data_IF_233111388559
#
_entry.id   IF_233111388559
#
_cell.length_a   1.000
_cell.length_b   1.000
_cell.length_c   1.000
_cell.angle_alpha   90.00
_cell.angle_beta   90.00
_cell.angle_gamma   90.00
#
_symmetry.space_group_name_H-M   'P 1'
#
loop_
_entity.id
_entity.type
_entity.pdbx_description
1 polymer ?
#
# COMPACT_ATOMS: atom_id res chain seq x y z
N UNK A 1 10.86 10.45 -22.85
CA UNK A 1 12.12 10.10 -22.68
C UNK A 1 13.56 10.46 -21.98
N UNK A 2 13.11 11.91 -22.09
CA UNK A 2 14.23 12.93 -21.32
C UNK A 2 13.61 12.85 -19.91
N UNK A 3 12.58 12.66 -19.49
CA UNK A 3 12.19 12.92 -18.10
C UNK A 3 12.00 11.48 -17.13
N UNK A 4 12.48 10.30 -17.50
CA UNK A 4 12.53 8.97 -17.03
C UNK A 4 14.10 8.45 -17.20
N UNK A 5 15.27 9.34 -17.70
CA UNK A 5 16.82 9.00 -17.22
C UNK A 5 17.00 10.56 -16.48
N UNK A 6 16.60 11.35 -16.07
CA UNK A 6 16.76 12.88 -15.24
C UNK A 6 15.95 12.21 -14.15
N UNK A 7 15.09 12.06 -13.96
CA UNK A 7 14.41 11.11 -12.80
C UNK A 7 15.60 10.16 -12.10
N UNK A 8 15.69 9.12 -12.83
CA UNK A 8 16.88 8.21 -12.40
C UNK A 8 18.20 8.61 -12.06
N UNK A 9 18.45 9.87 -12.86
CA UNK A 9 19.84 10.47 -11.80
C UNK A 9 19.64 11.10 -11.03
N UNK A 10 18.53 11.78 -10.51
CA UNK A 10 18.06 12.26 -9.39
C UNK A 10 18.03 11.56 -8.40
N UNK A 11 17.25 10.61 -8.64
CA UNK A 11 16.95 9.42 -7.72
C UNK A 11 18.61 8.72 -7.10
N UNK A 12 19.21 8.72 -8.65
CA UNK A 12 21.02 7.75 -7.78
C UNK A 12 21.64 8.90 -7.31
N UNK A 13 21.46 10.25 -7.34
CA UNK A 13 21.99 11.11 -6.26
C UNK A 13 21.35 10.69 -4.79
N UNK A 14 20.51 9.99 -4.32
CA UNK A 14 20.23 9.55 -3.20
C UNK A 14 20.02 8.38 -2.65
N UNK A 15 21.15 8.02 -2.48
CA UNK A 15 21.37 6.43 -1.95
C UNK A 15 20.12 5.67 -1.05
N UNK A 16 19.50 6.12 -0.44
CA UNK A 16 17.90 5.51 0.44
C UNK A 16 16.96 5.15 -0.46
N UNK A 17 16.51 6.57 -1.43
CA UNK A 17 15.72 6.64 -2.67
C UNK A 17 15.85 5.81 -3.40
N UNK A 18 17.40 5.47 -3.95
CA UNK A 18 17.61 4.31 -5.13
C UNK A 18 17.10 2.94 -4.07
N UNK A 19 18.15 2.67 -2.91
CA UNK A 19 17.65 1.73 -2.14
C UNK A 19 16.73 0.97 -2.34
N UNK A 20 15.50 1.95 -1.98
CA UNK A 20 13.82 2.02 -1.88
C UNK A 20 13.27 1.67 -3.06
N UNK A 21 13.86 2.48 -4.04
CA UNK A 21 13.19 1.62 -5.45
C UNK A 21 14.21 0.65 -6.17
N UNK A 22 15.33 0.54 -5.99
CA UNK A 22 15.64 -0.94 -6.03
C UNK A 22 14.38 -2.38 -4.98
N UNK A 23 14.33 -2.17 -3.84
CA UNK A 23 13.74 -2.82 -3.35
C UNK A 23 12.11 -2.98 -3.75
N UNK A 24 11.42 -2.06 -3.77
CA UNK A 24 10.21 -1.76 -4.86
C UNK A 24 10.38 -2.84 -5.64
N UNK A 25 10.96 -3.07 -6.72
CA UNK A 25 11.06 -3.36 -8.18
C UNK A 25 11.35 -4.61 -7.64
N UNK A 26 12.06 -4.96 -6.40
CA UNK A 26 12.86 -6.89 -5.92
C UNK A 26 11.52 -7.36 -5.34
N UNK A 27 10.83 -6.60 -4.84
CA UNK A 27 9.48 -7.31 -4.42
C UNK A 27 8.63 -7.78 -5.48
N UNK A 28 8.50 -6.40 -6.59
CA UNK A 28 7.49 -6.74 -7.59
C UNK A 28 7.71 -7.85 -8.83
N UNK A 29 9.40 -7.97 -8.88
CA UNK A 29 9.77 -9.30 -9.53
C UNK A 29 9.42 -10.64 -8.32
N UNK A 30 10.00 -10.43 -7.89
CA UNK A 30 9.31 -11.93 -6.39
C UNK A 30 7.92 -11.97 -6.57
N UNK A 31 7.30 -11.23 -6.56
CA UNK A 31 5.64 -11.87 -6.56
C UNK A 31 5.27 -12.04 -7.93
N UNK A 32 5.19 -11.25 -8.92
CA UNK A 32 4.87 -11.12 -10.05
C UNK A 32 5.68 -12.54 -11.43
N UNK A 33 6.72 -12.01 -11.32
CA UNK A 33 7.80 -12.78 -12.57
C UNK A 33 8.95 -14.02 -11.21
N UNK A 34 8.75 -13.91 -10.34
CA UNK A 34 9.40 -15.31 -10.00
C UNK A 34 8.79 -16.65 -9.79
N UNK A 35 7.83 -16.59 -9.93
CA UNK A 35 6.04 -17.50 -9.79
C UNK A 35 6.09 -18.34 -10.92
N UNK A 36 6.85 -17.72 -12.14
CA UNK A 36 7.09 -18.44 -13.10
C UNK A 36 8.62 -19.24 -13.73
N UNK A 37 8.86 -19.00 -12.41
CA UNK A 37 10.37 -19.74 -12.79
C UNK A 37 10.36 -21.32 -11.43
N UNK A 38 9.39 -20.89 -10.54
CA UNK A 38 9.70 -21.60 -9.08
C UNK A 38 8.30 -22.15 -9.57
N UNK A 39 8.21 -23.54 -9.42
CA UNK A 39 6.71 -24.07 -8.99
C UNK A 39 6.24 -24.00 -8.08
N UNK A 40 5.07 -23.87 -7.78
CA UNK A 40 4.51 -24.09 -6.56
C UNK A 40 4.71 -25.29 -6.01
N UNK A 41 5.28 -25.18 -4.78
CA UNK A 41 5.12 -26.11 -3.33
C UNK A 41 4.33 -26.46 -2.37
N UNK A 42 3.47 -26.63 -2.70
CA UNK A 42 1.85 -26.85 -1.76
C UNK A 42 1.41 -27.82 -1.13
N UNK A 43 2.27 -28.84 -1.29
CA UNK A 43 2.25 -30.68 -0.80
C UNK A 43 2.60 -30.61 0.51
N UNK A 44 2.17 -30.69 1.63
CA UNK A 44 2.69 -31.46 2.74
C UNK A 44 3.67 -32.64 2.84
N UNK A 45 4.79 -32.32 3.63
CA UNK A 45 5.90 -33.26 4.09
C UNK A 45 6.34 -33.28 5.63
N UNK A 46 5.28 -34.09 6.09
CA UNK A 46 5.34 -34.28 7.44
C UNK A 46 6.91 -34.48 7.99
N UNK A 47 7.60 -35.52 7.00
CA UNK A 47 8.84 -35.80 7.65
C UNK A 47 10.16 -34.53 7.79
N UNK A 48 9.68 -33.26 6.97
CA UNK A 48 10.18 -31.78 6.80
C UNK A 48 9.67 -30.86 7.51
N UNK A 49 8.78 -31.01 8.81
CA UNK A 49 8.36 -30.01 9.54
C UNK A 49 9.32 -29.36 10.59
N UNK A 50 9.61 -28.30 10.26
CA UNK A 50 10.23 -27.44 10.37
C UNK A 50 11.99 -27.19 10.56
N UNK A 51 12.10 -27.76 9.50
CA UNK A 51 13.73 -27.80 9.22
C UNK A 51 14.25 -26.31 8.82
N UNK A 52 15.54 -25.84 9.13
CA UNK A 52 16.38 -25.17 9.54
C UNK A 52 16.90 -24.96 8.26
N UNK A 53 17.10 -23.74 7.75
CA UNK A 53 18.25 -23.74 6.25
C UNK A 53 18.92 -24.48 5.96
N UNK A 54 18.62 -24.95 4.61
CA UNK A 54 19.61 -25.83 3.86
C UNK A 54 19.41 -25.84 2.44
N UNK A 55 20.67 -25.96 1.42
CA UNK A 55 20.84 -25.51 0.25
C UNK A 55 18.85 -26.33 -0.67
N UNK A 56 18.41 -27.18 0.39
CA UNK A 56 17.12 -27.71 -0.58
C UNK A 56 16.26 -26.74 0.22
N UNK A 57 16.21 -26.48 1.37
CA UNK A 57 15.10 -25.36 1.77
C UNK A 57 16.03 -24.09 2.50
N UNK A 58 16.25 -23.16 1.36
CA UNK A 58 16.45 -21.80 1.85
C UNK A 58 16.88 -20.98 3.30
N UNK A 59 15.28 -21.07 3.09
CA UNK A 59 14.69 -20.39 4.44
C UNK A 59 13.84 -21.34 5.35
N UNK A 60 13.89 -22.95 5.26
CA UNK A 60 13.65 -23.28 6.32
C UNK A 60 12.06 -24.24 5.87
N UNK A 61 11.46 -24.74 6.41
CA UNK A 61 10.02 -25.05 6.22
C UNK A 61 9.15 -24.96 7.20
N UNK A 62 7.64 -24.95 6.73
CA UNK A 62 6.92 -24.48 7.77
C UNK A 62 6.48 -25.31 8.99
N UNK A 63 5.22 -25.76 9.44
CA UNK A 63 4.71 -26.67 9.95
C UNK A 63 3.85 -27.70 9.26
N UNK A 64 4.29 -27.62 8.16
CA UNK A 64 3.43 -28.78 7.46
C UNK A 64 4.63 -29.14 6.34
N UNK A 65 6.20 -28.48 6.51
CA UNK A 65 7.09 -28.95 6.01
C UNK A 65 7.04 -28.71 4.41
N UNK A 66 6.27 -27.38 4.44
CA UNK A 66 6.53 -26.98 3.05
C UNK A 66 7.42 -25.67 3.31
N UNK A 67 7.97 -25.78 1.57
CA UNK A 67 9.38 -24.58 1.75
C UNK A 67 8.73 -23.20 1.83
N UNK A 68 9.27 -22.78 3.01
CA UNK A 68 9.47 -21.22 3.35
C UNK A 68 9.07 -20.10 2.45
N UNK A 69 10.83 -20.02 1.64
CA UNK A 69 10.96 -19.41 0.47
C UNK A 69 9.97 -19.70 -0.76
N UNK A 70 9.48 -20.85 -1.22
CA UNK A 70 8.41 -20.63 -2.36
C UNK A 70 7.17 -20.06 -1.57
N UNK A 71 6.71 -20.02 -0.32
CA UNK A 71 5.70 -19.50 0.38
C UNK A 71 5.77 -17.96 0.39
N UNK A 72 7.29 -17.04 0.33
CA UNK A 72 7.63 -15.99 0.41
C UNK A 72 7.18 -15.68 -1.38
N UNK A 73 7.68 -16.59 -1.81
CA UNK A 73 7.69 -16.25 -3.73
C UNK A 73 6.43 -15.79 -4.01
N UNK A 74 5.53 -16.65 -3.51
CA UNK A 74 3.97 -16.67 -3.97
C UNK A 74 3.04 -15.64 -2.91
N UNK A 75 3.46 -16.06 -2.00
CA UNK A 75 2.47 -14.94 -0.95
C UNK A 75 2.67 -13.30 -1.31
N UNK A 76 3.54 -12.96 -1.88
CA UNK A 76 3.58 -11.95 -2.01
C UNK A 76 2.97 -10.92 -3.07
N UNK A 77 2.07 -11.81 -3.90
CA UNK A 77 1.34 -11.39 -5.18
C UNK A 77 0.03 -10.78 -4.30
N UNK A 78 -0.81 -11.64 -3.32
CA UNK A 78 -1.89 -11.05 -3.10
C UNK A 78 -1.62 -9.89 -2.10
N UNK A 79 -0.65 -9.90 -1.10
CA UNK A 79 -0.81 -8.55 -0.02
C UNK A 79 -0.07 -7.26 -1.17
N UNK A 80 0.80 -7.43 -2.12
CA UNK A 80 1.28 -6.44 -2.91
C UNK A 80 -0.01 -5.68 -3.45
N UNK A 81 -0.97 -6.70 -3.95
CA UNK A 81 -2.20 -6.58 -5.39
C UNK A 81 -3.18 -5.68 -4.51
N UNK A 82 -3.37 -6.13 -3.57
CA UNK A 82 -4.46 -6.06 -2.40
C UNK A 82 -4.32 -4.54 -1.69
N UNK A 83 -3.14 -4.43 -1.32
CA UNK A 83 -2.17 -2.84 -1.18
C UNK A 83 -1.99 -2.19 -2.29
N UNK A 84 -1.98 -2.17 -3.28
CA UNK A 84 -2.04 -1.26 -4.54
C UNK A 84 -3.57 -0.63 -4.88
N UNK A 85 -4.28 -1.99 -5.26
CA UNK A 85 -5.52 -1.72 -5.48
C UNK A 85 -6.77 -0.88 -4.15
N UNK A 86 -6.36 -1.10 -2.98
CA UNK A 86 -6.67 -0.39 -1.89
C UNK A 86 -6.11 1.33 -2.09
N UNK A 87 -4.99 1.30 -2.24
CA UNK A 87 -4.13 3.01 -2.42
C UNK A 87 -5.14 3.34 -3.79
N UNK A 88 -5.19 2.57 -4.91
CA UNK A 88 -5.59 3.21 -5.93
C UNK A 88 -7.00 3.89 -5.86
N UNK A 89 -8.12 2.85 -5.37
CA UNK A 89 -9.31 3.48 -5.46
C UNK A 89 -9.78 4.11 -3.96
N UNK A 90 -9.05 4.28 -2.88
CA UNK A 90 -8.68 5.24 -1.94
C UNK A 90 -8.20 6.72 -2.31
N UNK A 91 -7.27 6.62 -3.19
CA UNK A 91 -6.64 7.78 -3.79
C UNK A 91 -7.37 8.42 -4.59
N UNK A 92 -8.43 7.56 -5.96
CA UNK A 92 -9.44 8.15 -6.43
C UNK A 92 -10.47 8.54 -5.85
N UNK A 93 -11.21 8.11 -4.90
CA UNK A 93 -12.39 8.54 -3.99
C UNK A 93 -11.61 9.91 -3.42
N UNK A 94 -10.51 9.88 -2.84
CA UNK A 94 -9.87 11.03 -2.01
C UNK A 94 -10.03 12.27 -3.02
N UNK A 95 -9.41 12.03 -4.19
CA UNK A 95 -9.15 13.16 -5.18
C UNK A 95 -10.29 13.45 -5.39
N UNK A 96 -11.68 12.86 -5.98
CA UNK A 96 -12.83 13.37 -6.39
C UNK A 96 -13.13 14.21 -5.52
N UNK A 97 -13.93 13.62 -4.52
CA UNK A 97 -14.57 14.19 -3.24
C UNK A 97 -13.77 15.40 -2.94
N UNK A 98 -12.42 15.20 -2.40
CA UNK A 98 -11.52 16.23 -2.12
C UNK A 98 -11.43 17.15 -2.75
N UNK A 99 -10.69 17.32 -4.31
CA UNK A 99 -11.37 18.30 -5.28
C UNK A 99 -12.51 19.07 -5.25
N UNK A 100 -14.08 18.35 -5.23
CA UNK A 100 -15.20 18.47 -5.31
C UNK A 100 -15.35 19.79 -4.06
N UNK A 101 -14.82 19.08 -2.65
CA UNK A 101 -15.06 20.27 -1.97
C UNK A 101 -14.51 21.07 -1.55
N UNK A 102 -13.31 20.91 -2.09
CA UNK A 102 -12.42 22.54 -2.64
C UNK A 102 -12.94 23.46 -3.11
N UNK A 103 -13.54 23.04 -4.08
CA UNK A 103 -13.89 23.37 -5.41
C UNK A 103 -15.12 24.40 -5.34
N UNK A 104 -15.99 23.25 -4.84
CA UNK A 104 -17.29 24.13 -4.98
C UNK A 104 -17.79 24.79 -3.39
N UNK A 105 -17.18 24.49 -2.60
CA UNK A 105 -17.34 25.09 -1.04
C UNK A 105 -18.90 24.91 -0.72
N UNK A 106 -19.41 26.15 0.22
CA UNK A 106 -20.09 26.07 0.73
C UNK A 106 -21.02 24.54 1.26
N UNK A 107 -22.60 24.46 1.01
CA UNK A 107 -23.21 22.88 1.35
C UNK A 107 -22.27 21.93 0.70
N UNK A 108 -21.91 21.75 -0.08
CA UNK A 108 -21.40 20.53 -0.73
C UNK A 108 -20.22 20.23 0.02
N UNK A 109 -19.04 21.02 0.33
CA UNK A 109 -18.08 20.79 1.50
C UNK A 109 -18.67 20.27 1.94
N UNK A 110 -19.64 20.99 3.32
CA UNK A 110 -20.10 20.94 4.65
C UNK A 110 -20.59 19.55 4.87
N UNK A 111 -21.07 19.01 3.45
CA UNK A 111 -22.06 17.67 3.52
C UNK A 111 -20.60 16.46 3.37
N UNK A 112 -19.87 16.64 2.42
CA UNK A 112 -18.52 16.01 2.04
C UNK A 112 -17.67 15.71 3.08
N UNK A 113 -17.67 17.13 4.09
CA UNK A 113 -16.48 16.84 5.48
C UNK A 113 -17.70 16.24 6.54
N UNK A 114 -18.72 16.32 6.45
CA UNK A 114 -19.52 15.29 7.67
C UNK A 114 -19.75 14.54 7.46
N UNK A 115 -19.53 13.59 6.66
CA UNK A 115 -19.72 12.34 5.94
C UNK A 115 -18.04 11.84 6.60
N UNK A 116 -17.39 12.29 6.20
CA UNK A 116 -15.84 11.98 6.28
C UNK A 116 -15.25 12.13 7.65
N UNK A 117 -16.22 13.11 8.77
CA UNK A 117 -16.06 13.37 10.13
C UNK A 117 -16.41 12.05 10.80
N UNK A 118 -17.79 11.88 10.38
CA UNK A 118 -18.10 10.40 10.85
C UNK A 118 -17.81 9.69 10.80
N UNK A 119 -17.36 8.94 9.46
CA UNK A 119 -16.08 8.49 8.86
C UNK A 119 -14.96 7.83 10.07
N UNK A 120 -14.19 9.33 10.64
CA UNK A 120 -12.88 8.98 11.30
C UNK A 120 -13.80 9.36 12.76
N UNK A 121 -14.58 8.92 13.62
CA UNK A 121 -14.67 9.28 14.76
C UNK A 121 -14.60 7.87 14.77
N UNK A 122 -15.00 6.66 14.19
CA UNK A 122 -14.88 5.61 14.38
C UNK A 122 -13.48 4.88 14.33
N UNK A 123 -12.69 4.38 15.14
CA UNK A 123 -11.46 3.77 15.27
C UNK A 123 -11.22 2.56 13.87
N UNK A 124 -10.59 2.64 13.03
CA UNK A 124 -10.56 2.26 11.85
C UNK A 124 -10.32 0.84 11.99
N UNK A 125 -9.61 -0.11 12.79
CA UNK A 125 -9.66 -1.30 13.34
C UNK A 125 -10.60 -1.91 13.94
N UNK A 126 -11.38 -1.15 14.84
CA UNK A 126 -12.86 -1.43 15.24
C UNK A 126 -13.93 -1.55 13.89
N UNK A 127 -13.56 -0.38 12.90
CA UNK A 127 -15.02 -0.66 12.06
C UNK A 127 -14.30 -1.93 10.74
N UNK A 128 -13.08 -1.84 10.57
CA UNK A 128 -13.12 -3.16 9.73
C UNK A 128 -13.15 -4.46 10.83
N UNK A 129 -12.93 -4.50 11.52
CA UNK A 129 -13.49 -6.05 12.96
C UNK A 129 -15.01 -6.37 12.02
N UNK A 130 -15.52 -5.18 12.38
CA UNK A 130 -16.92 -5.35 12.31
C UNK A 130 -16.94 -5.38 10.68
N UNK A 131 -16.99 -4.93 9.55
CA UNK A 131 -17.08 -4.92 8.35
C UNK A 131 -16.77 -6.57 7.83
N UNK A 132 -15.44 -6.87 8.40
CA UNK A 132 -15.04 -8.73 8.28
C UNK A 132 -15.70 -9.58 8.65
N UNK A 133 -16.58 -9.02 9.69
CA UNK A 133 -17.16 -10.01 10.23
C UNK A 133 -18.63 -10.67 9.73
N UNK A 134 -19.38 -9.24 9.15
CA UNK A 134 -20.40 -9.13 8.59
C UNK A 134 -20.28 -9.95 6.85
N UNK A 135 -19.22 -9.31 6.16
CA UNK A 135 -19.19 -9.40 5.04
C UNK A 135 -18.63 -10.72 4.85
N UNK A 136 -17.91 -10.88 5.03
CA UNK A 136 -16.95 -12.20 5.34
C UNK A 136 -16.11 -12.23 3.42
N UNK A 137 -15.41 -11.04 3.48
CA UNK A 137 -14.53 -11.01 1.94
C UNK A 137 -14.02 -12.25 1.52
N UNK A 138 -14.42 -12.57 0.55
CA UNK A 138 -13.57 -13.56 0.27
C UNK A 138 -12.63 -12.96 -1.47
N UNK A 139 -11.55 -13.02 -1.34
CA UNK A 139 -11.16 -12.63 -2.90
C UNK A 139 -10.11 -11.53 -2.69
N UNK A 140 -9.28 -11.37 -3.20
CA UNK A 140 -8.48 -9.71 -3.06
C UNK A 140 -9.06 -8.53 -3.55
N UNK A 141 -9.81 -8.33 -4.70
CA UNK A 141 -10.56 -7.56 -4.82
C UNK A 141 -11.42 -6.95 -3.59
N UNK A 142 -12.47 -7.70 -3.05
CA UNK A 142 -13.55 -7.09 -2.26
C UNK A 142 -12.82 -6.59 -0.99
N UNK A 143 -11.83 -7.44 -0.46
CA UNK A 143 -10.65 -6.29 0.25
C UNK A 143 -10.10 -5.36 0.27
N UNK A 144 -9.35 -5.71 -1.02
CA UNK A 144 -8.94 -3.79 -1.27
C UNK A 144 -10.02 -2.83 -1.24
N UNK A 145 -11.24 -3.21 -1.44
CA UNK A 145 -12.67 -2.22 -1.72
C UNK A 145 -12.75 -1.52 -0.41
N UNK A 146 -12.97 -2.76 0.48
CA UNK A 146 -13.15 -2.43 2.29
C UNK A 146 -12.10 -1.61 2.44
N UNK A 147 -10.93 -1.94 2.37
CA UNK A 147 -9.92 -1.12 2.80
C UNK A 147 -9.82 0.53 2.25
N UNK A 148 -10.02 0.04 1.02
CA UNK A 148 -10.09 1.73 0.07
C UNK A 148 -11.15 2.49 0.88
N UNK A 149 -12.49 1.78 0.88
CA UNK A 149 -13.39 2.58 1.67
C UNK A 149 -13.29 2.84 3.37
N UNK A 150 -12.71 2.30 4.30
CA UNK A 150 -11.97 2.42 5.63
C UNK A 150 -11.36 4.09 5.30
N UNK A 151 -10.25 4.00 4.34
CA UNK A 151 -8.56 4.73 4.12
C UNK A 151 -8.96 6.51 3.49
N UNK A 152 -10.38 6.07 2.28
CA UNK A 152 -10.34 7.46 1.69
C UNK A 152 -10.89 8.93 1.98
N UNK A 153 -11.14 8.54 3.72
CA UNK A 153 -11.51 9.87 4.69
C UNK A 153 -10.36 10.52 5.31
N UNK A 154 -9.03 10.22 5.56
CA UNK A 154 -8.80 10.57 5.88
C UNK A 154 -7.25 11.18 4.56
N UNK A 155 -7.84 10.81 3.62
CA UNK A 155 -6.97 11.20 2.62
C UNK A 155 -7.69 12.41 1.98
N UNK A 156 -8.87 12.18 1.83
CA UNK A 156 -9.44 13.04 1.29
C UNK A 156 -9.43 14.59 2.15
N UNK A 157 -8.91 14.28 3.70
CA UNK A 157 -8.91 15.88 3.66
C UNK A 157 -7.84 16.80 3.59
N UNK A 158 -6.76 15.40 3.18
CA UNK A 158 -5.40 16.05 3.34
C UNK A 158 -5.61 16.23 1.10
N UNK A 159 -5.66 16.04 0.38
CA UNK A 159 -6.21 16.67 -0.71
C UNK A 159 -7.17 17.49 -1.35
N UNK A 160 -8.13 17.97 0.20
CA UNK A 160 -8.85 18.63 0.02
C UNK A 160 -7.69 20.57 0.56
N UNK A 161 -7.09 19.74 1.29
CA UNK A 161 -6.59 21.05 2.27
C UNK A 161 -5.15 21.74 1.19
N UNK A 162 -4.79 20.72 -0.03
CA UNK A 162 -3.61 20.97 -1.20
C UNK A 162 -4.55 21.77 -2.18
N UNK A 163 -5.69 21.10 -2.43
CA UNK A 163 -6.86 21.44 -3.40
C UNK A 163 -6.94 23.36 -3.03
N UNK A 164 -7.13 23.47 -1.71
CA UNK A 164 -7.74 24.82 -1.99
C UNK A 164 -6.41 25.63 -1.42
N UNK A 165 -4.81 25.26 -0.95
CA UNK A 165 -4.14 25.45 -1.18
C UNK A 165 -3.31 26.11 -2.48
N UNK A 166 -4.29 25.31 -4.03
CA UNK A 166 -3.98 25.70 -4.89
C UNK A 166 -5.14 26.55 -5.39
N UNK A 167 -6.47 26.45 -5.51
CA UNK A 167 -7.30 27.68 -5.53
C UNK A 167 -6.84 28.97 -5.29
N UNK A 168 -6.11 29.13 -4.63
CA UNK A 168 -5.38 30.47 -4.48
C UNK A 168 -4.29 31.33 -5.56
N UNK A 169 -4.04 30.25 -6.42
CA UNK A 169 -3.01 30.89 -7.09
C UNK A 169 -3.37 31.12 -8.34
N UNK A 170 -2.67 32.28 -9.02
CA UNK A 170 -2.60 33.31 -10.11
C UNK A 170 -3.21 32.58 -11.34
N UNK A 171 -2.60 31.21 -11.58
CA UNK A 171 -3.12 30.58 -12.78
C UNK A 171 -4.63 30.07 -12.69
N UNK A 172 -4.49 29.86 -11.76
CA UNK A 172 -6.62 29.01 -11.10
C UNK A 172 -7.43 30.03 -11.34
N UNK A 173 -7.04 31.41 -11.06
CA UNK A 173 -7.25 32.78 -10.96
C UNK A 173 -7.77 33.11 -12.65
N UNK A 174 -6.81 33.08 -13.39
CA UNK A 174 -6.58 33.42 -14.58
C UNK A 174 -7.89 32.30 -15.76
N UNK A 175 -7.93 31.07 -15.12
CA UNK A 175 -8.59 29.91 -15.65
C UNK A 175 -9.96 30.16 -15.12
N UNK A 176 -10.29 30.84 -14.15
CA UNK A 176 -11.76 31.39 -13.43
C UNK A 176 -12.30 32.77 -14.55
N UNK A 177 -11.47 33.14 -14.68
CA UNK A 177 -11.47 35.03 -15.26
C UNK A 177 -11.83 34.42 -16.85
N UNK A 178 -11.45 33.05 -17.56
CA UNK A 178 -11.53 32.85 -18.95
C UNK A 178 -12.82 32.07 -18.94
N UNK A 179 -13.65 31.61 -17.64
CA UNK A 179 -14.49 30.69 -17.47
C UNK A 179 -14.35 29.23 -18.23
N UNK A 180 -13.51 29.13 -18.04
CA UNK A 180 -12.72 28.20 -17.77
C UNK A 180 -13.47 26.54 -17.13
N UNK A 181 -14.53 26.32 -17.41
CA UNK A 181 -15.15 24.99 -16.62
C UNK A 181 -15.03 24.94 -15.24
N UNK A 182 -15.62 24.07 -14.19
CA UNK A 182 -14.62 23.54 -12.99
C UNK A 182 -14.25 22.32 -13.81
N UNK A 183 -14.45 21.21 -14.35
CA UNK A 183 -13.92 20.06 -14.99
C UNK A 183 -12.57 20.49 -15.38
N UNK A 184 -12.11 21.68 -16.29
CA UNK A 184 -11.58 22.08 -16.74
C UNK A 184 -10.07 22.72 -15.56
N UNK A 185 -10.77 23.00 -15.07
CA UNK A 185 -9.79 23.95 -13.36
C UNK A 185 -9.26 22.74 -12.69
N UNK A 186 -10.06 21.65 -12.61
CA UNK A 186 -9.71 20.89 -11.58
C UNK A 186 -8.72 19.96 -12.36
N UNK A 187 -8.69 18.94 -13.66
CA UNK A 187 -8.47 18.39 -14.17
C UNK A 187 -6.94 18.31 -14.91
N UNK A 188 -6.42 19.45 -15.32
CA UNK A 188 -6.24 20.67 -16.44
C UNK A 188 -4.99 21.60 -15.82
N UNK A 189 -5.89 22.45 -14.46
CA UNK A 189 -4.96 23.42 -13.76
C UNK A 189 -4.78 22.81 -12.48
N UNK A 190 -5.24 21.95 -11.83
CA UNK A 190 -4.96 21.52 -10.53
C UNK A 190 -4.31 20.49 -9.86
N UNK A 191 -4.48 19.09 -10.95
CA UNK A 191 -4.11 17.88 -10.41
C UNK A 191 -2.88 17.96 -11.28
N UNK A 192 -2.44 18.40 -12.24
CA UNK A 192 -0.83 18.44 -12.88
C UNK A 192 -0.21 19.10 -11.92
N UNK A 193 0.06 19.94 -11.09
CA UNK A 193 0.22 20.87 -10.27
C UNK A 193 0.46 19.74 -8.62
N UNK A 194 -0.59 19.05 -8.67
CA UNK A 194 -0.63 18.05 -7.84
C UNK A 194 0.14 16.57 -7.74
N UNK A 195 0.91 16.04 -8.90
CA UNK A 195 1.16 14.71 -9.33
C UNK A 195 1.94 14.54 -8.35
N UNK A 196 2.86 14.92 -8.13
CA UNK A 196 4.00 15.29 -6.85
C UNK A 196 3.17 14.53 -5.42
N UNK A 197 2.38 15.15 -4.90
CA UNK A 197 1.45 15.08 -3.84
C UNK A 197 0.88 13.70 -3.79
N UNK A 198 0.07 13.36 -5.03
CA UNK A 198 -0.58 12.31 -5.34
C UNK A 198 0.43 11.24 -5.52
N UNK A 199 1.49 10.89 -6.06
CA UNK A 199 2.16 9.99 -6.39
C UNK A 199 2.72 9.40 -4.47
N UNK A 200 3.50 10.63 -3.87
CA UNK A 200 3.88 10.30 -2.32
C UNK A 200 2.84 9.96 -1.29
N UNK A 201 1.22 10.29 -1.55
CA UNK A 201 0.15 9.96 -0.59
C UNK A 201 -0.07 8.69 -1.41
N UNK A 202 -0.05 8.04 -2.47
CA UNK A 202 -0.46 7.11 -2.90
C UNK A 202 0.52 5.62 -2.37
N UNK A 203 1.79 5.93 -2.32
CA UNK A 203 2.55 5.60 -1.93
C UNK A 203 2.53 5.29 -0.53
N UNK A 204 2.25 6.34 0.75
CA UNK A 204 1.78 6.08 2.02
C UNK A 204 0.31 5.54 1.66
N UNK A 205 -0.35 5.47 1.66
CA UNK A 205 -2.02 4.65 1.10
C UNK A 205 -1.75 3.57 1.01
N UNK A 206 -0.72 2.85 -0.08
CA UNK A 206 -0.61 1.26 -0.07
C UNK A 206 -0.10 0.49 1.45
N UNK A 207 1.24 1.56 1.86
CA UNK A 207 1.74 1.06 3.02
C UNK A 207 1.21 1.29 4.31
N UNK A 208 -0.31 1.99 4.28
CA UNK A 208 -1.39 1.69 5.20
C UNK A 208 -2.27 0.66 5.41
N UNK A 209 -2.39 -0.10 3.76
CA UNK A 209 -3.36 -1.01 3.24
C UNK A 209 -2.65 -1.95 3.51
N UNK A 210 -1.40 -2.27 3.57
CA UNK A 210 -0.86 -3.41 3.64
C UNK A 210 -0.42 -3.82 4.97
N UNK A 211 -0.14 -2.83 6.02
CA UNK A 211 -0.56 -2.61 7.28
C UNK A 211 -1.88 -3.28 7.66
N UNK A 212 -2.93 -2.81 7.31
CA UNK A 212 -4.14 -3.04 8.03
C UNK A 212 -4.47 -4.25 6.81
N UNK A 213 -4.32 -4.69 6.03
CA UNK A 213 -4.67 -6.26 5.78
C UNK A 213 -3.75 -7.00 6.29
N UNK A 214 -2.83 -6.72 6.72
CA UNK A 214 -1.75 -7.70 7.80
C UNK A 214 -2.29 -8.28 8.77
N UNK A 215 -3.03 -7.21 9.48
CA UNK A 215 -3.27 -7.05 10.60
C UNK A 215 -4.64 -7.96 10.74
N UNK A 216 -5.44 -7.52 9.85
CA UNK A 216 -6.54 -8.54 9.69
C UNK A 216 -6.08 -10.09 9.59
N UNK A 217 -5.44 -10.54 8.81
CA UNK A 217 -5.61 -11.46 8.10
C UNK A 217 -4.86 -12.32 9.61
N UNK A 218 -3.32 -11.57 9.98
CA UNK A 218 -3.05 -12.27 11.27
C UNK A 218 -3.98 -12.43 12.54
N UNK A 219 -5.38 -11.63 12.69
CA UNK A 219 -6.44 -12.19 13.94
C UNK A 219 -6.98 -13.15 13.31
N UNK A 220 -6.78 -13.58 11.96
CA UNK A 220 -8.18 -14.50 11.36
C UNK A 220 -9.24 -14.34 11.11
N UNK A 221 -9.79 -13.19 10.92
CA UNK A 221 -11.14 -12.55 10.64
C UNK A 221 -11.57 -12.18 9.12
N UNK A 222 -10.76 -12.71 8.16
CA UNK A 222 -10.78 -12.86 6.92
C UNK A 222 -10.73 -14.36 6.59
N UNK A 223 -11.21 -14.87 4.93
CA UNK A 223 -11.05 -16.39 4.64
C UNK A 223 -9.46 -16.72 4.52
N UNK A 224 -8.54 -17.76 5.16
CA UNK A 224 -7.96 -17.86 4.94
C UNK A 224 -7.11 -18.83 3.92
N UNK A 225 -7.47 -18.10 2.42
CA UNK A 225 -6.99 -18.94 1.31
C UNK A 225 -6.00 -18.61 0.82
N UNK A 226 -4.91 -19.06 -0.28
CA UNK A 226 -4.45 -19.04 -1.09
C UNK A 226 -3.02 -18.68 -0.33
N UNK A 227 -1.79 -17.90 -0.75
CA UNK A 227 -0.51 -17.51 -0.26
C UNK A 227 -0.61 -16.59 -0.06
N UNK A 228 0.00 -15.79 1.41
CA UNK A 228 -0.07 -14.59 1.85
C UNK A 228 0.97 -14.34 2.95
N UNK A 229 2.03 -13.63 2.86
CA UNK A 229 2.91 -13.68 4.15
C UNK A 229 2.03 -13.15 5.44
N UNK A 230 1.17 -12.37 5.47
CA UNK A 230 0.23 -12.81 6.89
C UNK A 230 -0.65 -13.53 7.10
N UNK A 231 -1.08 -15.06 6.56
CA UNK A 231 -1.22 -15.65 6.49
C UNK A 231 -0.36 -17.15 6.83
N UNK A 232 0.97 -16.88 6.60
CA UNK A 232 2.25 -17.32 7.13
C UNK A 232 1.91 -16.83 8.61
N UNK A 233 2.39 -15.70 9.03
CA UNK A 233 2.44 -15.39 9.85
C UNK A 233 1.10 -15.56 11.11
N UNK A 234 -0.34 -15.42 10.65
CA UNK A 234 -1.46 -16.48 11.20
C UNK A 234 -0.93 -18.10 11.65
N UNK A 235 -0.71 -18.86 10.77
CA UNK A 235 -0.37 -20.11 11.07
C UNK A 235 0.69 -20.28 11.94
N UNK A 236 1.81 -19.14 11.83
CA UNK A 236 2.90 -19.32 12.47
C UNK A 236 2.44 -19.00 13.85
N UNK A 237 1.54 -18.27 14.59
CA UNK A 237 1.25 -18.03 16.01
C UNK A 237 0.79 -18.94 16.09
N UNK A 238 -1.11 -19.80 15.22
CA UNK A 238 -2.15 -20.08 15.28
C UNK A 238 -1.73 -22.29 15.88
N UNK A 239 0.14 -22.17 15.41
CA UNK A 239 0.61 -23.77 15.41
C UNK A 239 1.55 -23.26 16.56
N UNK A 240 1.50 -22.42 16.99
CA UNK A 240 2.71 -22.19 18.35
C UNK A 240 4.24 -22.27 17.64
N UNK A 241 4.53 -21.91 16.35
CA UNK A 241 5.29 -21.78 15.85
C UNK A 241 6.42 -21.09 16.88
N UNK A 242 6.36 -20.31 17.52
CA UNK A 242 6.96 -19.31 18.50
C UNK A 242 7.76 -20.28 19.27
N UNK A 243 7.21 -21.33 19.95
CA UNK A 243 7.50 -22.46 20.97
C UNK A 243 8.72 -23.30 20.46
N UNK A 244 8.89 -23.38 19.58
CA UNK A 244 10.05 -24.39 18.40
C UNK A 244 11.31 -23.33 17.92
N UNK A 245 12.71 -23.78 18.25
CA UNK A 245 13.81 -22.99 17.71
C UNK A 245 13.97 -23.29 16.49
N UNK A 246 13.88 -23.96 16.05
CA UNK A 246 13.92 -24.63 14.40
C UNK A 246 12.48 -23.78 13.31
N UNK A 247 11.67 -23.28 14.09
CA UNK A 247 10.34 -22.36 13.37
C UNK A 247 11.16 -21.08 13.28
N UNK A 248 12.23 -20.50 13.47
CA UNK A 248 12.33 -19.08 13.62
C UNK A 248 12.24 -18.91 12.49
N UNK A 249 12.88 -19.71 11.37
CA UNK A 249 13.18 -18.67 10.10
C UNK A 249 11.85 -18.73 9.03
N UNK A 250 10.92 -19.84 9.44
CA UNK A 250 9.94 -19.37 9.23
C UNK A 250 8.88 -18.41 9.37
N UNK A 251 8.77 -18.18 10.70
CA UNK A 251 8.61 -16.60 11.52
C UNK A 251 8.89 -15.50 11.01
N UNK A 252 10.42 -15.79 10.61
CA UNK A 252 11.23 -14.00 10.66
C UNK A 252 10.68 -13.78 9.19
N UNK A 253 11.16 -15.14 7.95
CA UNK A 253 11.28 -14.46 6.91
C UNK A 253 9.90 -13.94 6.49
N UNK A 254 8.04 -13.96 6.69
CA UNK A 254 7.36 -12.99 6.11
C UNK A 254 7.53 -11.84 6.96
N UNK A 255 7.68 -11.44 8.14
CA UNK A 255 8.20 -10.48 8.79
C UNK A 255 9.14 -9.55 8.25
N UNK A 256 10.36 -10.05 7.63
CA UNK A 256 11.16 -9.49 6.56
C UNK A 256 10.64 -9.10 5.39
N UNK A 257 10.05 -9.66 4.85
CA UNK A 257 9.47 -9.59 3.85
C UNK A 257 8.45 -8.15 3.54
N UNK A 258 7.68 -8.26 4.48
CA UNK A 258 6.52 -7.12 4.81
C UNK A 258 7.51 -5.67 5.34
N UNK A 259 8.35 -6.09 6.25
CA UNK A 259 9.33 -4.91 6.32
C UNK A 259 9.92 -4.43 5.81
N UNK A 260 11.06 -5.17 5.07
CA UNK A 260 11.73 -4.65 3.84
C UNK A 260 10.63 -4.37 2.57
N UNK A 261 9.75 -4.59 2.34
CA UNK A 261 9.36 -3.80 1.28
C UNK A 261 8.30 -2.51 1.91
N UNK A 262 7.65 -2.56 2.90
CA UNK A 262 7.45 -1.45 3.61
C UNK A 262 8.68 -0.31 3.76
N UNK A 263 10.19 -0.29 4.31
CA UNK A 263 11.01 -0.18 4.27
C UNK A 263 11.37 0.51 2.66
N UNK A 264 11.08 -0.05 1.73
CA UNK A 264 11.47 0.34 0.17
C UNK A 264 10.47 1.41 0.30
N UNK A 265 9.02 1.26 0.43
CA UNK A 265 7.87 1.99 0.03
C UNK A 265 8.15 3.32 0.74
N UNK A 266 8.45 3.93 1.77
CA UNK A 266 8.77 4.74 2.59
C UNK A 266 9.90 5.44 2.43
N UNK A 267 10.91 4.74 1.78
CA UNK A 267 12.54 5.27 1.28
C UNK A 267 12.38 6.29 0.25
N UNK A 268 11.31 5.00 -1.07
CA UNK A 268 10.86 5.53 -1.92
C UNK A 268 10.14 6.85 -2.00
N UNK A 269 8.84 7.26 -1.17
CA UNK A 269 8.01 8.23 -1.02
C UNK A 269 9.05 9.60 -0.45
N UNK A 270 10.01 9.28 0.77
CA UNK A 270 10.63 10.31 1.14
C UNK A 270 11.74 10.38 0.03
N UNK A 271 12.44 9.89 -1.29
CA UNK A 271 13.16 10.35 -1.77
C UNK A 271 12.59 11.09 -3.13
N UNK A 272 11.00 10.39 -3.80
CA UNK A 272 10.32 11.91 -4.39
C UNK A 272 9.61 12.66 -3.80
N UNK A 273 9.74 12.75 -2.23
CA UNK A 273 8.88 14.56 -1.86
C UNK A 273 10.44 15.17 -1.37
N UNK A 274 11.72 14.86 -1.50
CA UNK A 274 12.48 15.92 -1.52
C UNK A 274 13.01 16.06 -3.18
N UNK A 275 13.12 15.24 -4.16
CA UNK A 275 13.35 15.63 -5.66
C UNK A 275 11.67 16.23 -5.92
N UNK A 276 10.60 15.98 -5.81
CA UNK A 276 9.65 16.79 -5.88
C UNK A 276 9.68 18.55 -5.46
N UNK A 277 9.91 18.94 -4.12
CA UNK A 277 10.11 19.89 -3.44
C UNK A 277 11.48 21.23 -3.67
N UNK A 278 10.91 21.83 -4.04
CA UNK A 278 12.46 23.19 -5.22
C UNK A 278 13.26 23.32 -4.01
N UNK A 279 12.52 23.62 -2.21
CA UNK A 279 13.50 24.20 -1.16
C UNK A 279 14.58 22.88 -0.50
N UNK A 280 13.99 21.91 -1.20
CA UNK A 280 14.88 21.32 -0.42
C UNK A 280 16.41 20.96 -1.14
N UNK A 281 16.25 21.40 -2.15
CA UNK A 281 17.21 21.66 -2.97
C UNK A 281 18.49 22.24 -3.35
N UNK A 282 18.19 23.05 -2.26
CA UNK A 282 18.98 24.48 -2.27
C UNK A 282 20.04 24.01 -0.48
N UNK A 283 20.08 23.29 0.07
CA UNK A 283 20.80 22.89 0.97
C UNK A 283 21.43 21.64 1.30
#
# INVERSE_FOLDING_TARGET
MAGAREFLRLLAGRPVGLAGFIGVLFFVFLAYVAPFFVPLQDTPNISEIYQTPSLAHPLGTDFQGRDTLNQIVYGGRDILTVGFLAALFSTVLAITFGALAATLGGRVDSIILGITDVALTIPQLILLIVVAAILRPSGFLILAVILALLQWPSLLRQVRAQVLSLKERDYVEAARSLDLGLFHIIFREMLPNMRSYIVIHFILAMTQAIYTQAAIIFLGLIPLTGQNWAIMLYFANSQGAIFFRDSFWYILSPILAIALFQLSLVSLASALEDIFNPRLRSA
#
